data_IF_391864877577
#
_entry.id   IF_391864877577
#
_cell.length_a   1.000
_cell.length_b   1.000
_cell.length_c   1.000
_cell.angle_alpha   90.00
_cell.angle_beta   90.00
_cell.angle_gamma   90.00
#
_symmetry.space_group_name_H-M   'P 1'
#
loop_
_entity.id
_entity.type
_entity.pdbx_description
1 polymer ?
#
# COMPACT_ATOMS: atom_id res chain seq x y z
N UNK A 1 -15.16 1.81 -12.25
CA UNK A 1 -13.69 2.54 -11.43
C UNK A 1 -12.72 1.58 -11.56
N UNK A 2 -11.76 1.80 -12.08
CA UNK A 2 -10.63 0.56 -12.37
C UNK A 2 -9.38 0.91 -11.62
N UNK A 3 -8.96 0.07 -10.77
CA UNK A 3 -8.00 -0.11 -9.31
C UNK A 3 -6.45 -0.15 -9.63
N UNK A 4 -5.70 0.00 -10.10
CA UNK A 4 -4.48 -0.51 -10.52
C UNK A 4 -3.94 -0.87 -8.83
N UNK A 5 -3.65 -1.81 -7.93
CA UNK A 5 -3.13 -2.18 -7.52
C UNK A 5 -1.26 -2.19 -7.85
N UNK A 6 -0.43 -1.25 -7.65
CA UNK A 6 0.88 -1.72 -7.58
C UNK A 6 1.79 -2.44 -6.34
N UNK A 7 2.22 -3.92 -6.90
CA UNK A 7 2.82 -4.57 -6.00
C UNK A 7 3.55 -4.57 -5.77
N UNK A 8 4.67 -5.18 -4.85
CA UNK A 8 6.50 -5.08 -4.47
C UNK A 8 5.64 -6.72 -4.03
N UNK A 9 6.34 -7.80 -4.48
CA UNK A 9 6.53 -9.42 -3.55
C UNK A 9 8.00 -9.86 -3.64
N UNK A 10 8.56 -10.22 -1.98
CA UNK A 10 9.17 -10.50 -1.78
C UNK A 10 9.23 -12.13 -1.94
N UNK A 11 8.59 -12.84 -1.59
CA UNK A 11 8.09 -13.90 -0.80
C UNK A 11 7.40 -14.71 -1.79
N UNK A 12 7.39 -16.39 -1.29
CA UNK A 12 6.48 -17.42 -1.76
C UNK A 12 5.53 -17.16 -2.48
N UNK A 13 4.84 -17.86 -3.59
CA UNK A 13 3.79 -17.58 -4.14
C UNK A 13 2.86 -17.64 -3.17
N UNK A 14 2.23 -18.67 -2.64
CA UNK A 14 1.01 -19.02 -2.14
C UNK A 14 0.68 -17.23 -1.38
N UNK A 15 1.57 -16.61 -0.85
CA UNK A 15 1.03 -15.48 -0.48
C UNK A 15 0.97 -14.14 -1.23
N UNK A 16 1.35 -14.66 -2.73
CA UNK A 16 0.98 -13.61 -3.97
C UNK A 16 -0.36 -14.14 -4.25
N UNK A 17 -0.70 -15.31 -3.91
CA UNK A 17 -1.85 -15.82 -4.68
C UNK A 17 -2.88 -15.23 -3.03
N UNK A 18 -2.60 -15.64 -2.53
CA UNK A 18 -3.46 -14.45 -0.90
C UNK A 18 -3.69 -13.07 -1.05
N UNK A 19 -2.45 -12.58 -1.31
CA UNK A 19 -2.73 -10.94 -1.88
C UNK A 19 -3.72 -10.71 -3.41
N UNK A 20 -3.75 -11.81 -4.11
CA UNK A 20 -4.91 -11.59 -5.42
C UNK A 20 -6.45 -11.99 -4.98
N UNK A 21 -6.20 -13.21 -4.46
CA UNK A 21 -7.50 -13.46 -3.93
C UNK A 21 -7.93 -12.93 -2.69
N UNK A 22 -7.53 -11.65 -1.75
CA UNK A 22 -7.72 -10.68 -1.15
C UNK A 22 -8.69 -9.48 -1.67
N UNK A 23 -7.88 -9.43 -2.76
CA UNK A 23 -7.83 -7.25 -3.58
C UNK A 23 -8.90 -7.70 -4.50
N UNK A 24 -9.16 -9.38 -5.57
CA UNK A 24 -10.70 -9.43 -6.17
C UNK A 24 -11.68 -10.30 -5.68
N UNK A 25 -11.51 -10.40 -4.32
CA UNK A 25 -12.43 -10.56 -3.14
C UNK A 25 -13.47 -9.26 -3.02
N UNK A 26 -12.39 -8.47 -3.13
CA UNK A 26 -13.23 -7.23 -1.94
C UNK A 26 -13.24 -5.93 -3.17
N UNK A 27 -12.44 -6.17 -4.20
CA UNK A 27 -13.02 -5.10 -5.71
C UNK A 27 -13.10 -5.40 -6.56
N UNK A 28 -14.15 -5.03 -7.64
CA UNK A 28 -15.19 -5.79 -8.39
C UNK A 28 -14.12 -5.89 -9.66
N UNK A 29 -13.34 -5.18 -10.45
CA UNK A 29 -12.67 -5.27 -11.75
C UNK A 29 -11.06 -4.63 -11.01
N UNK A 30 -10.51 -5.20 -10.29
CA UNK A 30 -9.01 -4.33 -10.03
C UNK A 30 -8.00 -4.81 -10.96
N UNK A 31 -6.84 -4.43 -11.42
CA UNK A 31 -5.78 -3.95 -12.12
C UNK A 31 -4.85 -4.39 -11.33
N UNK A 32 -3.67 -5.76 -11.46
CA UNK A 32 -2.99 -5.71 -10.58
C UNK A 32 -1.73 -5.71 -11.07
N UNK A 33 -0.55 -5.51 -10.77
CA UNK A 33 0.50 -5.62 -11.50
C UNK A 33 1.75 -6.25 -10.48
N UNK A 34 2.65 -7.02 -10.04
CA UNK A 34 3.81 -7.14 -9.26
C UNK A 34 5.34 -7.04 -9.94
N UNK A 35 5.59 -6.42 -9.24
CA UNK A 35 7.38 -6.41 -9.06
C UNK A 35 7.73 -7.45 -8.29
N UNK A 36 8.46 -8.53 -8.54
CA UNK A 36 8.98 -9.48 -7.69
C UNK A 36 10.41 -9.36 -7.78
N UNK A 37 10.87 -9.13 -6.37
CA UNK A 37 12.23 -8.78 -6.07
C UNK A 37 13.42 -10.16 -6.32
N UNK A 38 14.08 -9.68 -7.54
CA UNK A 38 14.83 -10.58 -7.96
C UNK A 38 15.80 -11.56 -7.30
N UNK A 39 16.50 -11.09 -6.10
CA UNK A 39 17.06 -12.11 -5.07
C UNK A 39 16.43 -12.79 -3.93
N UNK A 40 15.37 -11.97 -3.48
CA UNK A 40 14.58 -12.30 -2.79
C UNK A 40 13.69 -13.21 -2.67
N UNK A 41 13.17 -13.19 -4.03
CA UNK A 41 11.74 -14.46 -4.50
C UNK A 41 12.73 -14.83 -6.17
N UNK A 42 13.87 -15.73 -5.99
CA UNK A 42 14.27 -15.96 -7.51
C UNK A 42 13.63 -17.28 -7.68
N UNK A 43 12.68 -18.15 -6.71
CA UNK A 43 12.07 -18.88 -7.53
C UNK A 43 10.81 -18.83 -7.83
N UNK A 44 10.35 -17.56 -7.67
CA UNK A 44 8.88 -16.94 -8.30
C UNK A 44 8.37 -17.64 -9.45
N UNK A 45 7.17 -18.78 -9.04
CA UNK A 45 6.68 -19.06 -9.97
C UNK A 45 5.76 -18.22 -10.66
N UNK A 46 5.67 -18.08 -12.28
CA UNK A 46 4.89 -17.05 -13.29
C UNK A 46 3.84 -17.91 -12.95
N UNK A 47 3.58 -19.08 -13.50
CA UNK A 47 2.45 -19.56 -13.25
C UNK A 47 1.20 -19.65 -12.71
N UNK A 48 1.22 -19.38 -11.03
CA UNK A 48 0.67 -18.78 -10.31
C UNK A 48 -0.46 -17.82 -10.38
N UNK A 49 -0.41 -16.77 -11.38
CA UNK A 49 -0.61 -15.73 -11.73
C UNK A 49 -1.70 -15.92 -13.08
N UNK A 50 -1.08 -17.13 -13.73
CA UNK A 50 -2.00 -17.32 -15.15
C UNK A 50 -3.39 -17.64 -14.84
N UNK A 51 -4.17 -18.33 -13.96
CA UNK A 51 -5.11 -18.07 -13.61
C UNK A 51 -6.31 -17.12 -13.23
N UNK A 52 -5.47 -15.97 -12.73
CA UNK A 52 -6.10 -14.43 -12.46
C UNK A 52 -6.25 -13.63 -13.42
N UNK A 53 -7.34 -12.89 -13.40
CA UNK A 53 -8.03 -12.04 -14.47
C UNK A 53 -7.42 -10.20 -14.04
N UNK A 54 -6.50 -10.22 -15.43
CA UNK A 54 -5.98 -8.79 -15.22
C UNK A 54 -4.97 -8.27 -14.01
N UNK A 55 -4.43 -9.54 -13.94
CA UNK A 55 -3.37 -9.58 -12.97
C UNK A 55 -2.02 -9.82 -14.08
N UNK A 56 -0.94 -9.01 -13.79
CA UNK A 56 0.24 -8.84 -14.24
C UNK A 56 1.54 -9.17 -13.83
N UNK A 57 2.58 -9.51 -14.24
CA UNK A 57 4.20 -8.93 -13.62
C UNK A 57 4.99 -8.64 -14.21
N UNK A 58 5.67 -7.57 -13.98
CA UNK A 58 6.74 -6.97 -14.60
C UNK A 58 7.66 -7.68 -14.89
N UNK A 59 8.07 -7.22 -16.45
CA UNK A 59 9.52 -8.17 -16.67
C UNK A 59 10.28 -7.42 -16.57
N UNK A 60 10.28 -6.24 -16.30
CA UNK A 60 11.54 -5.41 -15.24
C UNK A 60 11.48 -5.70 -14.01
N UNK A 61 13.01 -6.30 -13.39
CA UNK A 61 12.71 -6.83 -12.06
C UNK A 61 13.73 -6.06 -11.24
N UNK A 62 14.17 -4.92 -10.85
CA UNK A 62 15.42 -3.90 -10.13
C UNK A 62 15.17 -5.12 -9.24
N UNK A 63 16.44 -5.13 -8.35
CA UNK A 63 16.92 -5.35 -7.17
C UNK A 63 17.21 -4.07 -5.80
N UNK A 64 16.14 -4.75 -4.98
CA UNK A 64 15.80 -3.56 -3.84
C UNK A 64 16.58 -3.39 -2.95
N UNK A 65 17.51 -4.55 -2.40
CA UNK A 65 18.96 -4.41 -1.55
C UNK A 65 19.94 -3.80 -2.09
N UNK A 66 20.19 -3.07 -3.48
CA UNK A 66 21.46 -3.38 -3.84
C UNK A 66 21.78 -1.64 -3.57
N UNK A 67 22.45 -2.07 -2.32
CA UNK A 67 23.42 -0.63 -1.82
C UNK A 67 24.71 -0.68 -2.53
N UNK A 68 25.42 -1.19 -3.39
CA UNK A 68 26.44 -1.26 -3.99
C UNK A 68 26.63 -1.26 -5.45
N UNK A 69 25.43 -1.24 -5.95
CA UNK A 69 25.43 -1.02 -7.55
C UNK A 69 26.65 -0.19 -7.71
N UNK A 70 28.20 -0.23 -8.29
CA UNK A 70 29.65 0.62 -8.87
C UNK A 70 28.83 1.20 -10.22
N UNK A 71 27.18 2.05 -10.10
CA UNK A 71 26.86 2.49 -11.03
C UNK A 71 27.61 4.25 -10.76
N UNK A 72 27.50 5.36 -11.27
CA UNK A 72 27.39 6.67 -10.98
C UNK A 72 26.37 7.14 -10.75
N UNK A 73 25.53 6.62 -9.60
CA UNK A 73 23.98 7.06 -9.19
C UNK A 73 23.97 6.82 -7.89
N UNK A 74 24.35 7.83 -6.73
CA UNK A 74 23.81 7.70 -5.74
C UNK A 74 22.50 6.76 -4.72
N UNK A 75 22.00 6.42 -5.71
CA UNK A 75 20.21 5.86 -5.65
C UNK A 75 20.09 4.86 -4.24
N UNK A 76 20.14 5.27 -3.33
CA UNK A 76 19.54 4.05 -2.04
C UNK A 76 17.89 3.99 -2.32
N UNK A 77 17.30 4.12 -3.56
CA UNK A 77 15.64 4.02 -3.17
C UNK A 77 15.10 3.56 -3.99
N UNK A 78 15.24 1.51 -3.92
CA UNK A 78 14.37 1.28 -5.06
C UNK A 78 13.11 0.92 -5.31
N UNK A 79 12.39 0.95 -4.00
CA UNK A 79 11.00 0.89 -3.90
C UNK A 79 10.04 1.64 -4.98
N UNK A 80 10.60 2.94 -4.55
CA UNK A 80 9.41 4.01 -5.48
C UNK A 80 9.86 4.02 -7.18
N UNK A 81 11.02 3.57 -7.22
CA UNK A 81 11.29 3.14 -8.88
C UNK A 81 10.81 1.49 -9.48
N UNK A 82 10.80 0.62 -8.40
CA UNK A 82 9.99 -0.22 -8.82
C UNK A 82 8.63 -0.19 -9.11
N UNK A 83 8.15 0.84 -8.68
CA UNK A 83 6.54 1.30 -8.26
C UNK A 83 6.51 2.09 -9.73
N UNK A 84 7.10 2.92 -9.94
CA UNK A 84 7.12 3.63 -11.20
C UNK A 84 7.60 2.43 -12.27
N UNK A 85 8.49 1.47 -12.73
CA UNK A 85 8.53 0.55 -13.31
C UNK A 85 7.26 -0.03 -13.37
N UNK A 86 6.56 -0.70 -12.75
CA UNK A 86 5.12 -1.23 -12.40
C UNK A 86 4.09 -0.11 -13.34
N UNK A 87 4.30 0.58 -12.97
CA UNK A 87 3.52 1.69 -13.36
C UNK A 87 3.47 2.10 -14.96
N UNK A 88 4.80 2.32 -15.23
CA UNK A 88 5.15 2.51 -16.78
C UNK A 88 4.84 1.49 -17.58
N UNK A 89 5.01 -0.01 -16.95
CA UNK A 89 5.00 -1.16 -17.52
C UNK A 89 3.24 -1.09 -17.72
N UNK A 90 2.64 -1.39 -16.58
CA UNK A 90 1.05 -1.43 -17.33
C UNK A 90 0.76 -0.13 -18.26
N UNK A 91 0.91 1.16 -18.28
CA UNK A 91 0.45 2.17 -19.05
C UNK A 91 1.00 2.20 -20.42
N UNK A 92 2.02 1.85 -20.70
CA UNK A 92 3.21 1.74 -22.02
C UNK A 92 3.20 0.46 -22.28
N UNK A 93 3.39 -0.79 -21.72
CA UNK A 93 3.39 -1.96 -22.38
C UNK A 93 2.59 -2.73 -22.38
N UNK A 94 1.29 -2.99 -21.40
CA UNK A 94 0.09 -3.65 -21.01
C UNK A 94 -0.84 -2.57 -21.81
N UNK A 95 -0.93 -1.39 -21.76
CA UNK A 95 -1.82 -0.48 -22.40
C UNK A 95 -3.00 -0.31 -21.57
N UNK A 96 -2.79 -0.96 -20.05
CA UNK A 96 -4.09 -0.84 -19.48
C UNK A 96 -4.80 0.40 -18.98
N UNK A 97 -5.76 0.68 -18.90
CA UNK A 97 -6.77 1.93 -18.05
C UNK A 97 -6.99 1.91 -16.81
N UNK A 98 -6.96 2.54 -15.48
CA UNK A 98 -7.21 3.22 -14.71
C UNK A 98 -7.62 4.27 -14.38
N UNK A 99 -8.22 4.14 -13.60
CA UNK A 99 -9.06 5.37 -12.71
C UNK A 99 -8.44 6.26 -11.05
N UNK A 100 -7.79 5.07 -10.69
CA UNK A 100 -7.04 5.36 -9.00
C UNK A 100 -6.03 3.99 -9.01
N UNK A 101 -4.82 4.14 -8.30
CA UNK A 101 -3.46 3.77 -8.39
C UNK A 101 -3.78 3.65 -7.03
N UNK A 102 -3.18 2.41 -6.27
CA UNK A 102 -3.00 2.46 -5.04
C UNK A 102 -1.32 1.60 -4.67
N UNK A 103 -0.92 2.07 -4.07
CA UNK A 103 0.27 1.34 -3.47
C UNK A 103 0.10 -0.04 -2.57
N UNK A 104 0.71 -1.34 -2.83
CA UNK A 104 -0.03 -2.47 -2.09
C UNK A 104 1.27 -3.35 -1.60
N UNK A 105 1.18 -3.57 -0.53
CA UNK A 105 2.40 -4.28 -0.10
C UNK A 105 1.87 -5.52 0.34
N UNK A 106 2.77 -6.83 0.42
CA UNK A 106 2.51 -7.86 0.78
C UNK A 106 1.65 -7.94 2.23
N UNK A 107 1.74 -7.34 3.08
CA UNK A 107 1.43 -7.51 4.37
C UNK A 107 -0.22 -6.40 4.79
N UNK A 108 -0.89 -5.99 3.52
CA UNK A 108 -2.14 -5.49 3.30
C UNK A 108 -3.16 -6.30 3.05
N UNK A 109 -4.22 -6.55 3.49
CA UNK A 109 -5.27 -7.05 3.11
C UNK A 109 -6.29 -6.30 3.67
N UNK A 110 -7.64 -6.29 2.56
CA UNK A 110 -8.94 -5.63 2.73
C UNK A 110 -9.51 -6.62 3.60
N UNK A 111 -9.90 -5.60 4.52
CA UNK A 111 -11.04 -6.27 5.28
C UNK A 111 -12.66 -5.81 5.27
N UNK A 112 -13.02 -5.08 4.15
CA UNK A 112 -14.14 -4.69 4.01
C UNK A 112 -14.54 -4.49 2.51
N UNK A 113 -15.59 -4.64 2.16
CA UNK A 113 -16.33 -4.18 0.76
C UNK A 113 -16.27 -2.47 0.87
N UNK A 114 -16.27 -1.73 -0.69
CA UNK A 114 -16.95 -0.36 -0.58
C UNK A 114 -15.42 0.44 -0.70
N UNK A 115 -14.52 0.19 -1.05
CA UNK A 115 -13.42 0.94 -1.49
C UNK A 115 -13.30 1.69 -2.66
N UNK A 116 -14.17 1.25 -3.47
CA UNK A 116 -14.51 2.30 -4.77
C UNK A 116 -15.34 3.00 -4.50
N UNK A 117 -16.68 2.83 -3.89
CA UNK A 117 -17.20 3.90 -3.17
C UNK A 117 -16.99 4.66 -2.16
N UNK A 118 -16.13 4.81 -1.92
CA UNK A 118 -15.29 5.36 -0.66
C UNK A 118 -14.00 6.17 -1.51
N UNK A 119 -13.35 5.88 -2.59
CA UNK A 119 -12.07 6.48 -3.02
C UNK A 119 -12.59 7.47 -4.40
N UNK A 120 -13.65 7.30 -4.79
CA UNK A 120 -14.49 8.14 -6.03
C UNK A 120 -14.24 9.61 -5.59
N UNK A 121 -14.98 9.63 -4.54
CA UNK A 121 -15.15 11.54 -4.31
C UNK A 121 -13.19 12.02 -3.88
N UNK A 122 -12.65 11.27 -4.08
CA UNK A 122 -11.37 11.93 -3.35
C UNK A 122 -9.78 12.05 -4.52
N UNK A 123 -9.44 13.21 -4.68
CA UNK A 123 -7.70 12.87 -5.71
C UNK A 123 -6.81 11.86 -4.85
N UNK A 124 -6.84 11.84 -3.56
CA UNK A 124 -5.88 10.59 -3.25
C UNK A 124 -6.33 10.25 -1.83
N UNK A 125 -5.66 9.63 -1.15
CA UNK A 125 -6.28 9.65 0.24
C UNK A 125 -4.80 8.67 1.23
N UNK A 126 -4.90 9.56 2.20
CA UNK A 126 -3.26 8.76 2.84
C UNK A 126 -3.77 7.43 3.79
N UNK A 127 -2.73 6.85 3.99
CA UNK A 127 -2.78 5.48 5.47
C UNK A 127 -1.57 6.56 5.95
N UNK A 128 -2.99 6.73 7.01
CA UNK A 128 -2.52 7.33 8.20
C UNK A 128 -3.27 7.19 9.36
N UNK A 129 -3.29 6.42 10.78
CA UNK A 129 -4.02 6.14 11.59
C UNK A 129 -2.70 6.35 13.15
N UNK A 130 -3.52 7.19 14.07
CA UNK A 130 -2.57 7.25 15.30
C UNK A 130 -3.91 6.71 16.36
N UNK A 131 -4.03 5.38 16.52
CA UNK A 131 -4.76 4.79 17.38
C UNK A 131 -4.41 4.86 18.51
N UNK A 132 -4.66 6.59 18.82
CA UNK A 132 -4.54 6.98 20.11
C UNK A 132 -6.16 7.52 20.93
N UNK A 133 -6.38 6.69 21.85
CA UNK A 133 -7.04 6.57 23.38
C UNK A 133 -7.62 5.17 23.12
N UNK A 134 -7.64 3.66 22.42
CA UNK A 134 -8.63 3.00 22.70
C UNK A 134 -7.86 2.02 23.94
N UNK A 135 -6.46 1.96 24.45
CA UNK A 135 -6.00 1.41 24.91
C UNK A 135 -4.64 1.96 25.81
N UNK A 136 -5.02 1.87 27.57
CA UNK A 136 -3.94 2.90 27.97
C UNK A 136 -2.69 2.37 27.87
N UNK A 137 -2.05 2.16 27.41
CA UNK A 137 -0.54 1.22 27.37
C UNK A 137 0.39 1.68 26.09
N UNK A 138 -0.55 2.00 25.27
CA UNK A 138 0.25 2.08 23.46
C UNK A 138 1.18 3.29 23.43
N UNK A 139 0.61 4.27 24.56
CA UNK A 139 2.01 5.45 24.12
C UNK A 139 3.38 5.61 24.31
N UNK A 140 3.53 4.54 25.05
CA UNK A 140 5.48 3.81 24.50
C UNK A 140 5.97 3.39 23.88
N UNK A 141 5.18 2.73 22.65
CA UNK A 141 6.08 2.06 21.99
C UNK A 141 5.89 2.93 20.59
N UNK A 142 5.89 4.49 20.78
CA UNK A 142 5.57 5.17 18.86
C UNK A 142 6.92 6.00 18.71
N UNK A 143 8.30 5.85 19.61
CA UNK A 143 8.74 7.08 19.25
C UNK A 143 10.17 6.77 17.85
N UNK A 144 10.10 5.19 17.73
CA UNK A 144 11.52 5.37 16.20
C UNK A 144 10.51 4.44 15.05
N UNK A 145 9.22 4.18 14.82
CA UNK A 145 9.23 3.20 14.04
C UNK A 145 7.84 3.87 12.94
N UNK A 146 7.43 5.04 13.07
CA UNK A 146 6.36 6.14 12.40
C UNK A 146 6.79 6.74 11.19
N UNK A 147 8.02 7.24 11.34
CA UNK A 147 8.66 7.26 9.58
C UNK A 147 8.18 6.34 8.62
N UNK A 148 8.73 5.06 9.29
CA UNK A 148 9.51 3.86 8.21
C UNK A 148 7.83 3.20 7.20
N UNK A 149 6.73 3.84 6.93
CA UNK A 149 6.13 3.38 6.39
C UNK A 149 5.05 4.17 5.70
N UNK A 150 4.67 5.50 5.22
CA UNK A 150 4.02 6.62 5.26
C UNK A 150 3.18 6.15 3.54
N UNK A 151 3.83 5.31 2.83
CA UNK A 151 3.69 5.10 1.67
C UNK A 151 2.53 3.69 0.84
N UNK A 152 2.71 2.81 1.98
CA UNK A 152 1.78 1.47 2.30
C UNK A 152 0.36 2.20 2.05
N UNK A 153 -0.51 1.25 1.12
CA UNK A 153 -2.27 1.51 0.85
C UNK A 153 -2.03 3.60 0.54
N UNK A 154 -1.63 3.96 0.00
CA UNK A 154 -1.78 5.20 -0.44
C UNK A 154 -2.52 5.13 -1.82
N UNK A 155 -3.61 6.05 -1.81
CA UNK A 155 -4.13 5.63 -3.32
C UNK A 155 -4.81 7.60 -3.38
N UNK A 156 -4.14 6.98 -4.84
CA UNK A 156 -4.29 8.53 -5.94
C UNK A 156 -4.54 8.40 -6.87
N UNK A 157 -6.10 9.19 -7.78
CA UNK A 157 -6.53 9.07 -8.97
C UNK A 157 -4.92 9.01 -9.63
N UNK A 158 -5.54 8.86 -11.00
CA UNK A 158 -4.39 8.54 -12.20
C UNK A 158 -4.07 10.09 -12.68
N UNK A 159 -4.50 11.13 -12.86
CA UNK A 159 -3.89 12.50 -13.01
C UNK A 159 -2.75 12.56 -11.70
N UNK A 160 -3.12 12.38 -10.66
CA UNK A 160 -1.84 12.74 -9.87
C UNK A 160 -1.27 12.00 -9.54
N UNK A 161 -1.36 10.47 -9.48
CA UNK A 161 -0.10 9.45 -9.94
C UNK A 161 1.08 10.26 -10.84
N UNK A 162 0.64 9.82 -11.85
CA UNK A 162 1.39 10.75 -13.21
C UNK A 162 2.03 11.52 -12.93
N UNK A 163 1.59 13.10 -12.27
CA UNK A 163 2.26 14.13 -11.96
C UNK A 163 3.15 13.82 -10.80
N UNK A 164 3.08 12.78 -9.71
CA UNK A 164 3.91 12.37 -8.99
C UNK A 164 4.81 11.62 -9.48
N UNK A 165 4.99 10.86 -10.23
CA UNK A 165 5.91 10.00 -11.33
C UNK A 165 6.82 10.98 -12.10
N UNK A 166 6.10 11.83 -12.38
CA UNK A 166 6.88 13.10 -13.41
C UNK A 166 7.64 13.44 -12.45
N UNK A 167 7.08 14.07 -11.69
CA UNK A 167 7.95 14.70 -10.85
C UNK A 167 9.47 14.34 -10.31
N UNK A 168 8.81 12.87 -9.63
CA UNK A 168 10.04 12.46 -8.88
C UNK A 168 10.68 11.84 -10.51
N UNK A 169 10.71 11.94 -11.25
CA UNK A 169 11.69 11.49 -12.60
C UNK A 169 12.27 13.05 -13.12
N UNK A 170 11.47 13.73 -12.39
CA UNK A 170 12.21 15.72 -13.00
C UNK A 170 13.10 15.54 -12.24
N UNK A 171 13.05 15.05 -10.37
CA UNK A 171 13.94 16.08 -9.06
C UNK A 171 14.62 14.72 -8.67
N UNK A 172 15.26 13.57 -9.37
CA UNK A 172 15.97 12.52 -8.96
C UNK A 172 16.72 12.72 -8.16
N UNK A 173 17.66 14.00 -8.11
CA UNK A 173 18.43 14.27 -6.94
C UNK A 173 18.15 14.80 -6.06
N UNK A 174 16.72 15.37 -5.83
CA UNK A 174 16.23 15.48 -4.68
C UNK A 174 16.08 14.27 -3.25
N UNK A 175 16.15 12.85 -4.53
CA UNK A 175 15.98 11.79 -3.63
C UNK A 175 16.80 11.17 -3.41
N UNK A 176 18.21 11.55 -3.56
CA UNK A 176 19.55 11.03 -3.08
C UNK A 176 19.83 11.29 -1.41
N UNK A 177 19.34 12.21 -1.10
CA UNK A 177 19.63 12.30 0.07
C UNK A 177 19.31 11.12 1.27
N UNK A 178 20.62 10.79 2.11
CA UNK A 178 21.13 10.31 2.88
C UNK A 178 19.72 8.97 3.55
N UNK A 179 19.30 8.15 2.93
CA UNK A 179 18.76 7.27 3.90
C UNK A 179 17.17 7.04 4.31
N UNK A 180 16.40 6.07 3.69
CA UNK A 180 15.32 5.31 4.14
C UNK A 180 13.94 6.21 4.63
N UNK A 181 14.39 7.73 4.60
CA UNK A 181 12.81 8.14 5.10
C UNK A 181 12.04 9.14 3.60
N UNK A 182 12.78 9.73 2.69
CA UNK A 182 12.40 9.88 1.80
C UNK A 182 11.41 9.72 0.87
N UNK A 183 11.16 8.97 0.41
CA UNK A 183 10.09 8.54 -0.33
C UNK A 183 8.77 8.05 0.50
N UNK A 184 8.89 7.42 1.33
CA UNK A 184 7.67 7.84 2.44
C UNK A 184 7.31 8.96 2.68
N UNK A 185 8.09 10.20 2.93
CA UNK A 185 7.62 11.67 3.45
C UNK A 185 7.47 12.71 2.25
N UNK A 186 8.18 11.97 1.35
CA UNK A 186 8.12 12.81 -0.58
C UNK A 186 6.52 12.20 -0.99
N UNK A 187 6.12 11.02 -1.14
CA UNK A 187 5.01 10.67 -1.78
C UNK A 187 3.86 11.01 -1.43
N UNK A 188 4.12 11.17 0.28
CA UNK A 188 2.74 12.03 1.28
C UNK A 188 3.10 13.20 0.90
N UNK A 189 4.30 13.99 0.54
CA UNK A 189 3.68 15.01 0.94
C UNK A 189 3.38 15.74 -0.28
N UNK A 190 3.42 15.14 -1.58
CA UNK A 190 3.34 14.88 -2.70
C UNK A 190 1.91 15.47 -2.99
N UNK A 191 1.29 14.27 -2.68
CA UNK A 191 -0.39 14.21 -2.53
C UNK A 191 -0.83 15.47 -1.57
N UNK A 192 -0.10 15.38 -0.34
CA UNK A 192 -0.77 16.61 0.41
C UNK A 192 -0.65 17.98 -0.11
N UNK A 193 0.59 18.40 -0.68
CA UNK A 193 0.19 19.48 -1.39
C UNK A 193 -0.74 19.78 -2.84
N UNK A 194 -1.13 18.43 -3.57
CA UNK A 194 -1.58 18.14 -5.03
C UNK A 194 -2.85 18.04 -4.90
N UNK A 195 -3.17 17.41 -3.81
CA UNK A 195 -4.89 16.86 -3.93
C UNK A 195 -5.45 18.06 -3.37
N UNK A 196 -6.72 18.44 -3.81
CA UNK A 196 -7.90 19.22 -4.00
C UNK A 196 -8.89 19.08 -2.65
N UNK A 197 -8.73 18.36 -1.46
CA UNK A 197 -9.55 18.24 -1.04
C UNK A 197 -9.00 18.40 0.67
N UNK A 198 -10.80 18.97 1.06
CA UNK A 198 -10.52 19.44 2.69
C UNK A 198 -10.90 18.15 3.32
N UNK A 199 -10.09 17.10 4.21
CA UNK A 199 -10.75 16.22 4.55
C UNK A 199 -10.10 15.23 3.98
N UNK A 200 -8.97 14.49 4.08
CA UNK A 200 -8.51 13.25 3.13
C UNK A 200 -8.67 11.90 4.18
N UNK A 201 -9.78 11.31 3.20
CA UNK A 201 -10.57 10.28 3.40
C UNK A 201 -9.50 8.81 4.91
N UNK A 202 -9.49 9.04 6.01
CA UNK A 202 -8.72 7.89 6.75
C UNK A 202 -9.02 6.25 6.03
N UNK A 203 -8.06 6.01 5.49
CA UNK A 203 -7.88 4.86 5.13
C UNK A 203 -6.92 3.75 6.89
N UNK A 204 -7.66 3.70 7.34
CA UNK A 204 -7.05 2.84 8.45
C UNK A 204 -6.22 1.97 8.12
N UNK A 205 -4.69 2.39 8.56
CA UNK A 205 -3.94 1.38 9.15
C UNK A 205 -3.74 1.02 10.43
N UNK A 206 -4.56 -0.46 11.02
CA UNK A 206 -4.22 -0.47 12.49
C UNK A 206 -2.45 -1.04 12.63
N UNK A 207 -1.99 0.20 13.36
CA UNK A 207 -0.66 -0.62 13.82
C UNK A 207 -0.16 -1.91 14.01
N UNK A 208 0.66 -2.50 14.12
CA UNK A 208 1.09 -4.05 14.77
C UNK A 208 1.05 -3.67 15.65
N UNK A 209 0.32 -2.97 16.46
CA UNK A 209 0.13 -3.26 17.78
C UNK A 209 -1.59 -3.29 18.31
N UNK A 210 -2.38 -3.77 17.84
CA UNK A 210 -3.55 -4.56 18.41
C UNK A 210 -2.69 -5.27 19.73
N UNK A 211 -3.68 -5.14 20.95
CA UNK A 211 -2.84 -6.00 22.13
C UNK A 211 -3.17 -7.72 21.64
N UNK A 212 -4.14 -7.54 21.17
CA UNK A 212 -4.40 -9.22 20.89
C UNK A 212 -4.97 -8.90 19.54
N UNK A 213 -5.27 -10.50 18.92
CA UNK A 213 -5.81 -10.56 17.37
C UNK A 213 -7.41 -10.50 17.58
N UNK A 214 -8.37 -10.68 19.15
CA UNK A 214 -9.29 -10.66 19.19
C UNK A 214 -9.66 -9.19 19.51
N UNK A 215 -8.98 -7.85 19.74
CA UNK A 215 -9.00 -6.42 19.62
C UNK A 215 -9.40 -6.26 17.25
N UNK A 216 -8.19 -6.97 16.81
CA UNK A 216 -8.19 -6.53 15.74
C UNK A 216 -9.66 -7.15 14.67
N UNK A 217 -10.15 -8.10 15.34
CA UNK A 217 -11.35 -9.20 14.83
C UNK A 217 -12.77 -7.77 15.50
N UNK A 218 -12.43 -7.36 16.34
CA UNK A 218 -13.84 -6.54 16.89
C UNK A 218 -13.62 -5.57 16.74
N UNK A 219 -12.70 -4.74 16.14
CA UNK A 219 -12.68 -3.46 14.83
C UNK A 219 -13.46 -3.48 13.77
N UNK A 220 -12.54 -4.85 13.08
CA UNK A 220 -13.32 -5.53 11.64
C UNK A 220 -14.78 -6.00 11.81
N UNK A 221 -14.75 -6.50 12.94
CA UNK A 221 -16.37 -6.67 13.00
C UNK A 221 -17.46 -5.47 13.81
N UNK A 222 -16.87 -4.57 14.71
CA UNK A 222 -17.88 -3.68 15.06
C UNK A 222 -17.62 -2.62 15.00
N UNK A 223 -18.04 -1.44 14.21
CA UNK A 223 -18.02 -0.33 13.62
C UNK A 223 -18.42 1.03 14.55
N UNK A 224 -18.49 0.89 15.35
CA UNK A 224 -18.48 1.69 16.73
C UNK A 224 -17.43 2.32 17.64
N UNK A 225 -16.52 2.41 17.66
CA UNK A 225 -15.07 2.62 17.72
C UNK A 225 -15.07 4.03 16.86
N UNK A 226 -14.48 4.75 17.86
CA UNK A 226 -14.01 6.54 17.74
C UNK A 226 -12.61 6.01 17.59
N UNK A 227 -11.71 6.29 16.27
CA UNK A 227 -10.64 6.50 16.58
C UNK A 227 -10.35 7.83 15.78
N UNK A 228 -8.97 8.26 16.45
CA UNK A 228 -8.72 9.67 16.04
C UNK A 228 -7.05 9.34 14.91
N UNK A 229 -7.22 10.32 13.98
CA UNK A 229 -6.22 10.49 12.82
C UNK A 229 -5.99 11.57 12.84
N UNK A 230 -4.68 11.77 12.98
CA UNK A 230 -4.41 13.40 12.81
C UNK A 230 -4.29 13.81 11.10
N UNK A 231 -4.35 15.21 11.32
CA UNK A 231 -4.75 16.15 10.35
C UNK A 231 -6.77 15.89 10.22
N UNK A 232 -7.21 15.03 10.77
CA UNK A 232 -8.98 14.66 10.21
C UNK A 232 -9.23 14.41 11.62
N UNK A 233 -9.16 14.50 13.00
CA UNK A 233 -9.32 14.34 14.35
C UNK A 233 -10.14 12.97 14.38
N UNK A 234 -11.42 12.91 15.16
CA UNK A 234 -12.33 11.67 15.80
C UNK A 234 -13.07 11.36 14.98
N UNK A 235 -12.99 9.97 14.31
CA UNK A 235 -13.92 9.50 13.40
C UNK A 235 -14.69 8.05 13.96
N UNK A 236 -15.69 7.86 13.61
CA UNK A 236 -16.21 6.21 13.53
C UNK A 236 -15.64 5.23 12.74
N UNK A 237 -15.27 4.14 13.07
CA UNK A 237 -14.77 2.77 12.24
C UNK A 237 -15.68 2.51 11.06
N UNK A 238 -16.82 3.17 11.35
CA UNK A 238 -17.82 3.00 10.31
C UNK A 238 -17.88 4.18 8.79
N UNK A 239 -17.18 4.71 9.33
CA UNK A 239 -17.05 6.16 8.26
C UNK A 239 -15.46 6.03 7.67
N UNK A 240 -14.87 5.21 7.91
CA UNK A 240 -13.30 4.71 7.64
C UNK A 240 -13.12 3.29 6.65
N UNK A 241 -12.43 3.33 5.73
CA UNK A 241 -12.41 2.23 4.83
C UNK A 241 -10.95 1.41 5.38
N UNK A 242 -11.02 0.11 5.77
CA UNK A 242 -10.13 -0.64 6.51
C UNK A 242 -9.30 -1.68 6.19
N UNK A 243 -8.08 -0.80 5.44
CA UNK A 243 -7.01 -2.02 4.76
C UNK A 243 -5.76 -2.26 6.09
N UNK A 244 -5.77 -3.67 6.52
CA UNK A 244 -5.25 -3.92 7.77
C UNK A 244 -3.71 -4.39 7.71
N UNK A 245 -2.89 -4.35 7.87
CA UNK A 245 -1.12 -4.87 7.74
C UNK A 245 -0.89 -5.93 8.67
N UNK A 246 -1.46 -7.09 7.98
CA UNK A 246 -1.02 -8.08 8.42
C UNK A 246 0.29 -9.21 8.60
N UNK A 247 1.04 -9.90 9.69
CA UNK A 247 2.01 -10.66 8.87
C UNK A 247 1.82 -11.48 7.71
N UNK A 248 3.24 -11.39 7.16
CA UNK A 248 2.93 -12.51 6.01
C UNK A 248 3.40 -14.15 6.23
N UNK A 249 3.14 -14.46 6.93
CA UNK A 249 2.36 -15.78 7.92
C UNK A 249 1.02 -16.20 7.52
N UNK A 250 1.06 -17.41 6.52
CA UNK A 250 0.04 -17.91 5.67
C UNK A 250 -1.16 -18.40 7.31
N UNK A 251 -0.37 -18.68 8.46
CA UNK A 251 -1.24 -19.54 9.24
C UNK A 251 -1.83 -18.20 10.30
N UNK A 252 -1.21 -16.90 9.98
CA UNK A 252 -0.97 -15.85 11.19
C UNK A 252 -3.10 -15.87 11.32
N UNK A 253 -3.47 -15.84 12.43
CA UNK A 253 -5.05 -15.97 12.83
C UNK A 253 -6.01 -14.97 12.38
N UNK A 254 -5.37 -13.80 12.09
CA UNK A 254 -6.05 -12.34 11.64
C UNK A 254 -5.81 -12.58 9.63
N UNK A 255 -4.76 -12.76 9.43
CA UNK A 255 -4.55 -13.53 8.01
C UNK A 255 -6.12 -14.45 7.30
N UNK A 256 -6.05 -15.43 8.14
CA UNK A 256 -7.42 -16.61 8.31
C UNK A 256 -7.92 -15.97 8.34
N UNK A 257 -8.92 -15.15 9.76
CA UNK A 257 -10.07 -14.91 10.05
C UNK A 257 -10.41 -13.82 8.62
N UNK A 258 -9.51 -12.87 8.17
CA UNK A 258 -10.31 -11.98 7.13
C UNK A 258 -10.42 -13.06 5.65
N UNK A 259 -9.62 -14.05 5.60
CA UNK A 259 -9.86 -14.84 4.17
C UNK A 259 -11.62 -15.68 4.78
N UNK A 260 -11.95 -15.89 5.75
CA UNK A 260 -12.85 -16.16 5.59
C UNK A 260 -14.48 -14.81 6.15
N UNK A 261 -13.76 -13.87 5.79
CA UNK A 261 -14.99 -12.67 5.43
C UNK A 261 -16.00 -12.69 4.19
#
# INVERSE_FOLDING_TARGET
>A
MRILFNCIVSRNNELVEDMITNIQKFVKDPLIVFHVHPIKFPSFDKSVINRYKNVFVNSEQLNLDDHNANINLNTHRPFIHAFLSNFKYITNNCKEEFDYHIIFYEKMMFCRHGIEEYIKNYDGCFYYCRAVECIPNVAKYFQKGLLKNLSEGLTSNFEITKKMFDYYCSNEELYNYNGWAGEEVIVSSFLFNNCNTPGMPPVIVQPKCCATISDAVEIIEQTKYEIDALSIGKRKTSEIFIIHRVDSDLENPLRVFIRSL
#
